data_IF_140354864854
#
_entry.id   IF_140354864854
#
_cell.length_a   1.000
_cell.length_b   1.000
_cell.length_c   1.000
_cell.angle_alpha   90.00
_cell.angle_beta   90.00
_cell.angle_gamma   90.00
#
_symmetry.space_group_name_H-M   'P 1'
#
loop_
_entity.id
_entity.type
_entity.pdbx_description
1 polymer ?
#
# COMPACT_ATOMS: atom_id res chain seq x y z
N UNK A 1 6.14 9.23 10.52
CA UNK A 1 4.87 8.73 9.27
C UNK A 1 3.82 8.07 10.17
N UNK A 2 3.15 7.17 9.78
CA UNK A 2 2.00 6.36 10.42
C UNK A 2 2.46 4.92 11.21
N UNK A 3 2.09 4.93 11.64
CA UNK A 3 2.09 3.36 12.46
C UNK A 3 3.78 2.92 13.02
N UNK A 4 3.91 4.33 13.08
CA UNK A 4 5.40 4.14 13.94
C UNK A 4 6.76 3.74 13.03
N UNK A 5 6.21 3.97 11.50
CA UNK A 5 7.12 3.73 10.43
C UNK A 5 8.56 4.58 10.24
N UNK A 6 9.55 4.34 10.16
CA UNK A 6 11.12 4.62 10.04
C UNK A 6 11.52 5.84 8.65
N UNK A 7 11.38 6.50 9.35
CA UNK A 7 11.56 8.10 8.07
C UNK A 7 12.58 7.46 7.30
N UNK A 8 14.16 7.37 8.06
CA UNK A 8 15.34 7.17 7.14
C UNK A 8 14.58 5.91 6.22
N UNK A 9 14.42 5.16 6.82
CA UNK A 9 13.99 3.65 6.05
C UNK A 9 13.39 4.10 4.71
N UNK A 10 12.33 4.98 4.94
CA UNK A 10 10.95 5.25 3.94
C UNK A 10 12.03 6.24 2.84
N UNK A 11 13.03 6.78 3.25
CA UNK A 11 13.58 7.77 2.34
C UNK A 11 14.64 7.02 1.35
N UNK A 12 15.39 5.90 2.12
CA UNK A 12 15.85 5.01 1.36
C UNK A 12 15.16 3.91 0.38
N UNK A 13 13.62 3.37 0.73
CA UNK A 13 13.00 2.63 0.08
C UNK A 13 12.21 3.52 -1.09
N UNK A 14 11.95 4.67 -0.79
CA UNK A 14 11.06 5.46 -1.80
C UNK A 14 11.67 6.37 -2.97
N UNK A 15 13.06 6.26 -2.96
CA UNK A 15 14.04 7.23 -3.47
C UNK A 15 14.99 6.42 -4.05
N UNK A 16 15.74 5.48 -3.34
CA UNK A 16 17.50 5.40 -3.93
C UNK A 16 17.39 3.84 -4.05
N UNK A 17 15.99 3.42 -3.91
CA UNK A 17 16.06 1.56 -3.86
C UNK A 17 15.07 1.51 -4.69
N UNK A 18 14.78 0.74 -5.84
CA UNK A 18 14.00 0.56 -6.84
C UNK A 18 13.80 -0.91 -7.03
N UNK A 19 15.03 -1.80 -6.24
CA UNK A 19 15.33 -3.30 -6.40
C UNK A 19 14.99 -4.18 -5.27
N UNK A 20 15.25 -3.19 -3.78
CA UNK A 20 14.94 -4.07 -2.83
C UNK A 20 13.63 -3.22 -1.95
N UNK A 21 13.67 -4.20 -1.27
CA UNK A 21 12.30 -3.83 -0.32
C UNK A 21 12.70 -3.90 1.22
N UNK A 22 11.93 -3.24 2.11
CA UNK A 22 12.08 -2.58 3.42
C UNK A 22 11.88 -4.82 3.82
N UNK A 23 12.42 -5.05 5.03
CA UNK A 23 12.79 -6.10 5.25
C UNK A 23 11.05 -7.13 5.83
N UNK A 24 10.98 -8.57 5.31
CA UNK A 24 9.85 -8.90 5.35
C UNK A 24 9.64 -9.25 6.71
N UNK A 25 8.24 -8.86 7.17
CA UNK A 25 7.27 -8.85 8.05
C UNK A 25 7.52 -7.61 8.75
N UNK A 26 8.20 -6.30 8.38
CA UNK A 26 8.64 -5.55 8.58
C UNK A 26 6.91 -4.55 9.53
N UNK A 27 6.25 -4.59 8.43
CA UNK A 27 4.84 -4.35 9.02
C UNK A 27 4.08 -4.25 10.58
N UNK A 28 4.50 -6.23 10.84
CA UNK A 28 3.38 -6.68 12.22
C UNK A 28 4.96 -6.13 13.44
N UNK A 29 5.75 -6.08 13.07
CA UNK A 29 6.45 -4.62 14.10
C UNK A 29 6.11 -3.62 14.76
N UNK A 30 4.70 -2.69 13.45
CA UNK A 30 4.49 -1.17 13.38
C UNK A 30 2.96 -1.72 14.42
N UNK A 31 2.43 -0.49 14.77
CA UNK A 31 0.88 -0.44 15.09
C UNK A 31 -0.31 -0.46 14.20
N UNK A 32 0.10 -0.62 13.02
CA UNK A 32 -0.74 -1.29 11.98
C UNK A 32 -1.70 -2.36 11.79
N UNK A 33 -1.06 -3.51 12.87
CA UNK A 33 -2.27 -4.43 13.04
C UNK A 33 -3.00 -4.64 14.21
N UNK A 34 -2.27 -3.50 14.95
CA UNK A 34 -3.08 -2.77 15.58
C UNK A 34 -4.42 -2.05 15.55
N UNK A 35 -4.44 -1.36 14.67
CA UNK A 35 -5.42 -0.30 13.70
C UNK A 35 -6.35 -1.15 13.29
N UNK A 36 -5.87 -2.31 12.56
CA UNK A 36 -6.45 -3.11 11.12
C UNK A 36 -7.75 -4.09 12.12
N UNK A 37 -7.52 -4.42 13.31
CA UNK A 37 -8.12 -4.87 14.39
C UNK A 37 -9.27 -4.33 15.03
N UNK A 38 -9.22 -2.58 14.96
CA UNK A 38 -10.10 -1.58 15.74
C UNK A 38 -10.69 -0.83 14.21
N UNK A 39 -10.39 -1.15 13.15
CA UNK A 39 -10.75 0.02 12.16
C UNK A 39 -12.18 -0.94 11.12
N UNK A 40 -12.78 -0.07 10.35
CA UNK A 40 -13.47 -0.57 9.52
C UNK A 40 -13.13 -0.59 8.14
N UNK A 41 -12.50 0.38 7.96
CA UNK A 41 -11.50 0.58 6.72
C UNK A 41 -10.09 1.14 7.14
N UNK A 42 -8.73 0.44 6.57
CA UNK A 42 -7.81 1.38 6.10
C UNK A 42 -7.85 2.15 5.09
N UNK A 43 -6.97 3.51 5.02
CA UNK A 43 -6.21 3.86 3.63
C UNK A 43 -4.86 4.44 3.67
N UNK A 44 -4.21 3.59 2.67
CA UNK A 44 -2.60 4.19 2.77
C UNK A 44 -2.51 5.01 1.49
N UNK A 45 -1.45 5.76 2.25
CA UNK A 45 -1.39 7.24 1.69
C UNK A 45 0.34 7.42 1.46
N UNK A 46 0.92 7.25 0.55
CA UNK A 46 1.88 7.98 -0.17
C UNK A 46 2.46 8.80 0.90
N UNK A 47 3.93 8.04 1.49
CA UNK A 47 4.90 8.52 2.45
C UNK A 47 5.05 10.27 1.68
N UNK A 48 5.35 10.28 0.48
CA UNK A 48 6.21 11.67 0.09
C UNK A 48 4.70 12.98 0.13
N UNK A 49 3.80 11.95 -0.84
CA UNK A 49 2.69 13.47 -1.22
C UNK A 49 1.34 13.50 -0.38
N UNK A 50 1.19 12.40 0.43
CA UNK A 50 0.24 12.53 1.30
C UNK A 50 -0.99 11.72 0.35
N UNK A 51 -1.30 11.36 -0.80
CA UNK A 51 -2.22 10.95 -1.95
C UNK A 51 -2.35 9.87 -0.80
N UNK A 52 -4.17 9.12 -1.11
CA UNK A 52 -4.23 8.12 -1.11
C UNK A 52 -4.27 7.07 -1.95
N UNK A 53 -3.34 5.81 -1.89
CA UNK A 53 -2.58 4.81 -3.09
C UNK A 53 -3.12 4.17 -2.57
N UNK A 54 -3.57 3.29 -1.86
CA UNK A 54 -5.01 1.56 -1.73
C UNK A 54 -5.31 2.49 -0.12
N UNK A 55 -6.58 1.48 -0.31
CA UNK A 55 -8.19 1.24 0.59
C UNK A 55 -8.47 -0.07 0.65
N UNK A 56 -8.25 -0.42 2.01
CA UNK A 56 -8.71 -1.94 2.73
C UNK A 56 -9.97 -1.26 3.86
N UNK A 57 -11.06 -2.46 3.61
CA UNK A 57 -11.22 -2.98 2.10
C UNK A 57 -11.97 -1.93 1.30
N UNK A 58 -12.47 -1.97 0.29
CA UNK A 58 -13.03 -1.40 -1.08
C UNK A 58 -14.22 -2.15 -1.61
N UNK A 59 -14.05 -3.95 -1.49
CA UNK A 59 -15.69 -4.20 -1.84
C UNK A 59 -16.04 -5.62 -0.55
N UNK A 60 -17.26 -5.56 -1.23
CA UNK A 60 -17.60 -6.93 -0.12
C UNK A 60 -16.75 -8.18 -0.48
N UNK A 61 -16.86 -8.61 0.82
CA UNK A 61 -16.24 -10.35 1.02
C UNK A 61 -14.70 -10.06 1.67
N UNK A 62 -14.03 -8.78 1.20
CA UNK A 62 -12.79 -8.53 1.39
C UNK A 62 -13.05 -7.94 2.39
N UNK A 63 -11.72 -8.09 3.88
CA UNK A 63 -11.90 -8.20 5.12
C UNK A 63 -10.47 -7.69 5.34
N UNK A 64 -10.04 -6.41 6.42
CA UNK A 64 -9.03 -6.27 7.10
C UNK A 64 -8.32 -7.64 7.56
N UNK A 65 -8.95 -8.29 8.13
CA UNK A 65 -8.73 -9.65 8.74
C UNK A 65 -8.00 -10.10 7.74
N UNK A 66 -8.41 -10.61 6.53
CA UNK A 66 -8.73 -11.28 5.15
C UNK A 66 -6.93 -10.68 4.45
N UNK A 67 -7.05 -9.38 4.59
CA UNK A 67 -6.00 -9.00 4.26
C UNK A 67 -4.16 -8.86 4.95
N UNK A 68 -4.97 -8.69 5.86
CA UNK A 68 -3.20 -8.94 7.16
C UNK A 68 -2.83 -10.47 6.77
N UNK A 69 -4.00 -11.72 6.80
CA UNK A 69 -3.58 -12.88 6.34
C UNK A 69 -2.78 -13.18 5.59
N UNK A 70 -2.72 -12.84 4.70
CA UNK A 70 -2.37 -12.64 2.93
C UNK A 70 -1.12 -12.07 3.43
N UNK A 71 -1.12 -10.61 3.33
CA UNK A 71 0.34 -9.76 4.01
C UNK A 71 1.20 -10.29 4.69
N UNK A 72 1.13 -11.67 6.07
CA UNK A 72 1.87 -11.99 6.44
C UNK A 72 2.00 -13.50 5.78
N UNK A 73 1.21 -13.82 5.07
CA UNK A 73 1.79 -15.40 4.12
C UNK A 73 2.78 -14.64 3.15
N UNK A 74 2.81 -14.20 2.37
CA UNK A 74 3.49 -12.95 1.57
C UNK A 74 4.86 -12.41 2.35
N UNK A 75 4.61 -11.67 3.67
CA UNK A 75 5.75 -11.15 4.24
C UNK A 75 5.66 -9.41 4.01
N UNK A 76 4.75 -9.08 3.15
CA UNK A 76 4.79 -7.54 2.89
C UNK A 76 2.84 -7.45 2.85
N UNK A 77 2.41 -5.94 3.32
CA UNK A 77 1.13 -5.59 2.69
C UNK A 77 1.16 -6.02 1.20
N UNK A 78 -0.20 -6.93 1.16
CA UNK A 78 -0.28 -7.22 -0.10
C UNK A 78 -1.59 -7.03 -0.88
N UNK A 79 -2.25 -6.18 -1.77
CA UNK A 79 -3.44 -5.57 -1.49
C UNK A 79 -3.48 -6.35 -3.42
N UNK A 80 -5.07 -6.15 -3.72
CA UNK A 80 -5.52 -6.83 -5.50
C UNK A 80 -6.30 -5.29 -5.65
N UNK A 81 -6.34 -5.92 -7.10
CA UNK A 81 -6.75 -5.06 -8.47
C UNK A 81 -7.66 -3.58 -7.57
N UNK A 82 -8.97 -4.41 -7.02
CA UNK A 82 -10.01 -3.53 -6.46
C UNK A 82 -9.67 -2.45 -5.19
N UNK A 83 -8.59 -2.76 -4.73
CA UNK A 83 -8.11 -1.83 -3.30
C UNK A 83 -7.48 -0.86 -3.89
N UNK A 84 -6.57 -0.89 -4.64
CA UNK A 84 -5.85 0.02 -5.79
C UNK A 84 -6.40 1.40 -6.19
N UNK A 85 -5.68 3.23 -6.19
CA UNK A 85 -6.22 4.05 -6.04
C UNK A 85 -5.77 4.04 -7.70
N UNK A 86 -5.86 4.00 -8.56
CA UNK A 86 -5.61 4.02 -10.68
C UNK A 86 -4.98 5.46 -10.72
N UNK A 87 -5.95 6.32 -9.99
CA UNK A 87 -5.49 7.70 -10.44
C UNK A 87 -4.20 8.07 -9.78
N UNK A 88 -3.81 7.38 -8.48
CA UNK A 88 -2.40 7.90 -8.16
C UNK A 88 -1.18 6.68 -8.19
N UNK A 89 -1.33 5.33 -8.65
CA UNK A 89 -0.40 4.19 -8.49
C UNK A 89 -0.31 4.06 -10.21
N UNK A 90 0.65 3.40 -10.54
CA UNK A 90 1.28 3.07 -11.37
C UNK A 90 1.94 1.81 -11.16
N UNK A 91 1.62 0.40 -12.46
CA UNK A 91 2.48 -0.64 -12.33
C UNK A 91 3.30 -0.81 -13.84
N UNK A 92 4.55 -0.15 -13.82
CA UNK A 92 5.58 -0.66 -14.65
C UNK A 92 5.94 -1.74 -15.62
N UNK A 93 6.51 -1.89 -16.47
CA UNK A 93 6.67 -3.06 -17.02
C UNK A 93 8.30 -3.40 -16.05
N UNK A 94 7.91 -5.01 -16.15
CA UNK A 94 8.49 -5.43 -15.15
C UNK A 94 7.91 -5.79 -13.71
N UNK A 95 6.92 -5.04 -13.41
CA UNK A 95 5.83 -4.86 -12.16
C UNK A 95 6.43 -4.34 -11.01
N UNK A 96 6.98 -3.54 -11.23
CA UNK A 96 7.65 -2.20 -10.38
C UNK A 96 6.22 -1.32 -10.28
N UNK A 97 5.61 -0.92 -9.08
CA UNK A 97 4.78 0.00 -8.73
C UNK A 97 5.21 0.77 -8.13
N UNK A 98 4.53 2.08 -8.15
CA UNK A 98 5.42 3.33 -8.23
C UNK A 98 4.07 4.23 -8.10
N UNK A 99 4.13 5.27 -7.23
CA UNK A 99 2.77 6.23 -7.73
C UNK A 99 3.32 7.26 -8.61
N UNK A 100 2.40 8.22 -8.69
CA UNK A 100 2.25 9.35 -10.05
C UNK A 100 3.33 10.22 -9.33
N UNK A 101 3.73 10.58 -8.27
CA UNK A 101 4.66 11.33 -7.52
C UNK A 101 6.07 10.94 -7.78
N UNK A 102 6.48 9.22 -8.47
CA UNK A 102 7.46 9.05 -8.45
C UNK A 102 7.70 7.73 -7.39
N UNK A 103 7.40 7.91 -6.30
CA UNK A 103 7.84 7.01 -4.97
C UNK A 103 7.48 5.91 -5.50
N UNK A 104 8.85 5.16 -4.88
CA UNK A 104 8.78 3.58 -5.28
C UNK A 104 8.21 2.81 -4.03
N UNK A 105 6.81 2.26 -4.48
CA UNK A 105 5.96 1.22 -3.53
C UNK A 105 6.29 -0.01 -3.00
N UNK A 106 6.35 -0.72 -4.29
CA UNK A 106 7.00 -2.37 -4.32
C UNK A 106 7.12 -2.71 -5.75
N UNK A 107 6.69 -4.18 -6.05
CA UNK A 107 6.27 -4.82 -6.80
C UNK A 107 4.66 -5.72 -6.74
N UNK A 108 4.43 -5.87 -8.64
CA UNK A 108 3.18 -6.54 -8.65
C UNK A 108 3.86 -7.86 -9.12
N UNK A 109 3.09 -9.10 -8.13
CA UNK A 109 4.16 -10.28 -8.19
C UNK A 109 2.64 -11.22 -8.08
N UNK A 110 2.04 -11.40 -9.70
CA UNK A 110 0.53 -12.13 -9.31
C UNK A 110 0.91 -13.69 -8.87
N UNK A 111 0.00 -14.07 -8.20
CA UNK A 111 -0.31 -15.50 -7.94
C UNK A 111 -1.81 -15.93 -8.89
N UNK A 112 -1.94 -17.33 -8.07
CA UNK A 112 -3.73 -18.11 -8.44
C UNK A 112 -4.84 -17.55 -8.57
N UNK A 113 -4.98 -16.02 -7.68
CA UNK A 113 -5.61 -15.17 -7.53
C UNK A 113 -5.58 -13.86 -8.12
N UNK A 114 -4.54 -13.63 -9.28
CA UNK A 114 -4.48 -12.74 -10.15
C UNK A 114 -3.85 -11.55 -9.87
N UNK A 115 -3.16 -10.24 -9.65
CA UNK A 115 -2.62 -9.39 -9.97
C UNK A 115 -2.52 -9.51 -7.63
N UNK A 116 -1.16 -9.28 -7.38
CA UNK A 116 -0.87 -8.51 -5.96
C UNK A 116 0.55 -8.07 -5.55
N UNK A 117 0.00 -6.61 -5.55
CA UNK A 117 0.84 -5.71 -5.29
C UNK A 117 1.54 -5.64 -3.76
N UNK A 118 2.78 -6.80 -3.87
CA UNK A 118 3.62 -6.88 -2.92
C UNK A 118 4.29 -5.14 -2.49
N UNK A 119 3.67 -4.53 -1.04
CA UNK A 119 3.88 -3.34 -1.05
C UNK A 119 4.98 -2.72 0.43
N UNK A 120 6.06 -2.02 0.23
CA UNK A 120 6.71 -1.52 1.43
C UNK A 120 5.52 -0.81 2.14
N UNK A 121 5.79 -0.96 3.73
CA UNK A 121 4.77 -0.19 4.28
C UNK A 121 5.14 1.02 4.37
N UNK A 122 6.76 1.14 4.61
CA UNK A 122 7.21 2.67 4.92
C UNK A 122 6.85 3.63 3.32
N UNK A 123 6.67 3.22 2.36
CA UNK A 123 6.46 4.28 1.11
C UNK A 123 5.07 4.51 1.42
N UNK A 124 3.83 3.55 1.69
CA UNK A 124 2.58 4.20 2.24
C UNK A 124 2.11 3.99 3.45
N UNK A 125 3.06 5.06 3.84
CA UNK A 125 2.46 5.41 5.52
C UNK A 125 2.54 6.84 5.92
N UNK A 126 1.99 7.29 4.63
CA UNK A 126 2.13 8.67 4.46
C UNK A 126 0.46 9.31 5.79
N UNK A 127 1.12 10.67 5.98
CA UNK A 127 -0.42 11.61 6.30
C UNK A 127 -1.38 11.90 4.96
N UNK A 128 -2.65 11.66 5.55
CA UNK A 128 -3.70 12.68 4.44
C UNK A 128 -3.25 14.07 4.01
N UNK A 129 -2.75 14.73 2.96
CA UNK A 129 -2.69 15.71 2.62
C UNK A 129 -3.65 16.68 3.46
N UNK A 130 -4.17 17.25 3.88
CA UNK A 130 -5.22 18.54 4.39
C UNK A 130 -5.66 19.47 3.65
N UNK A 131 -5.85 19.10 2.25
CA UNK A 131 -6.47 19.44 1.31
C UNK A 131 -7.50 18.44 0.92
N UNK A 132 -8.99 19.09 1.33
CA UNK A 132 -9.67 17.80 0.87
C UNK A 132 -9.53 16.86 0.06
N UNK A 133 -10.51 15.36 1.08
CA UNK A 133 -9.92 14.14 0.80
C UNK A 133 -11.20 14.19 -1.28
N UNK A 134 -9.83 13.26 -1.91
CA UNK A 134 -10.18 13.10 -3.41
C UNK A 134 -10.63 11.78 -3.42
N UNK A 135 -11.97 11.15 -3.45
CA UNK A 135 -12.69 9.65 -3.24
C UNK A 135 -11.46 9.55 -4.62
N UNK A 136 -10.46 8.08 -4.84
CA UNK A 136 -10.06 7.50 -5.33
C UNK A 136 -11.71 6.27 -5.59
N UNK A 137 -12.77 7.07 -6.78
CA UNK A 137 -13.53 6.60 -7.12
C UNK A 137 -12.85 5.14 -8.16
N UNK A 138 -13.01 4.17 -7.45
CA UNK A 138 -12.91 3.11 -8.71
C UNK A 138 -12.94 3.44 -10.35
N UNK A 139 -12.10 2.88 -11.42
CA UNK A 139 -12.35 2.62 -12.45
C UNK A 139 -14.10 2.51 -12.68
N UNK A 140 -14.81 3.20 -13.32
CA UNK A 140 -15.91 2.93 -13.77
C UNK A 140 -15.83 1.48 -14.53
N UNK A 141 -16.48 0.29 -14.73
CA UNK A 141 -16.27 -0.82 -15.83
C UNK A 141 -16.84 -0.23 -17.09
N UNK A 142 -15.96 -0.40 -17.72
CA UNK A 142 -15.87 -0.39 -19.59
C UNK A 142 -16.99 -1.38 -20.02
#
# INVERSE_FOLDING_TARGET
LRWGCDASLADDICHFNRQSAERRGYWETTTLPKEAANAAFIRFHDSNSGNVLFTVPSKPGRTLKAFLRESKDHGWPSFRDHEVCWKWVRVLPGGEVVSVGGSHLGHNIPDYGGNRYCINLVSVAGRPRRLGWVPCLAPSPA
#
